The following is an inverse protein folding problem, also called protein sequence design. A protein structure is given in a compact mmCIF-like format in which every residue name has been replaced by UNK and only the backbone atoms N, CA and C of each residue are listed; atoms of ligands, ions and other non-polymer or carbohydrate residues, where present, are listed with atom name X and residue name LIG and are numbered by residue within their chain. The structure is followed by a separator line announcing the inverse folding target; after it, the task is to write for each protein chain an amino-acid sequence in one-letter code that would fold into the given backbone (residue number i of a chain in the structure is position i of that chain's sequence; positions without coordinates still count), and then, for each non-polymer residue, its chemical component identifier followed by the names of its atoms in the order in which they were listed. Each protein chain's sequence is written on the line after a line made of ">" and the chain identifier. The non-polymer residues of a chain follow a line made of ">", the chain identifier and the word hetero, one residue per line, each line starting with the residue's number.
data_IF_171275592271
#
_entry.id   IF_171275592271
#
_cell.length_a   1.000
_cell.length_b   1.000
_cell.length_c   1.000
_cell.angle_alpha   90.00
_cell.angle_beta   90.00
_cell.angle_gamma   90.00
#
_symmetry.space_group_name_H-M   'P 1'
#
loop_
_entity.id
_entity.type
_entity.pdbx_description
1 polymer ?
#
# COMPACT_ATOMS: atom_id res chain seq x y z
N UNK A 1 3.29 28.15 8.10
CA UNK A 1 1.78 27.57 7.62
C UNK A 1 1.29 27.16 9.12
N UNK A 2 -0.05 27.59 9.54
CA UNK A 2 -1.05 27.53 11.13
C UNK A 2 -1.16 25.93 10.32
N UNK A 3 -1.05 24.97 11.07
CA UNK A 3 -1.96 23.36 10.48
C UNK A 3 -3.12 23.63 11.52
N UNK A 4 -3.22 24.03 12.79
CA UNK A 4 -4.30 24.12 13.39
C UNK A 4 -5.37 24.61 12.83
N UNK A 5 -5.08 26.01 11.87
CA UNK A 5 -6.41 26.77 11.61
C UNK A 5 -6.41 25.94 10.55
N UNK A 6 -5.76 25.34 9.30
CA UNK A 6 -6.51 24.38 8.54
C UNK A 6 -7.23 23.06 9.02
N UNK A 7 -6.57 22.60 9.94
CA UNK A 7 -7.29 21.22 10.76
C UNK A 7 -8.89 21.64 11.04
N UNK A 8 -8.69 22.99 11.87
CA UNK A 8 -10.18 23.66 12.17
C UNK A 8 -10.86 23.87 11.15
N UNK A 9 -10.75 24.43 9.69
CA UNK A 9 -11.64 25.12 8.80
C UNK A 9 -11.96 23.78 7.96
N UNK A 10 -11.53 22.50 8.15
CA UNK A 10 -11.85 21.49 7.37
C UNK A 10 -12.64 20.93 8.16
N UNK A 11 -12.29 20.67 9.64
CA UNK A 11 -13.90 20.43 10.51
C UNK A 11 -14.54 20.81 10.58
N UNK A 12 -14.63 22.48 10.57
CA UNK A 12 -15.73 23.11 10.25
C UNK A 12 -16.79 22.76 9.30
N UNK A 13 -15.97 22.49 7.65
CA UNK A 13 -16.83 21.75 6.62
C UNK A 13 -17.16 20.83 6.91
N UNK A 14 -16.17 19.97 7.27
CA UNK A 14 -16.90 18.40 7.69
C UNK A 14 -18.58 18.23 8.28
N UNK A 15 -18.29 19.48 9.75
CA UNK A 15 -19.35 19.25 10.83
C UNK A 15 -21.04 19.87 9.78
N UNK A 16 -20.47 20.81 9.06
CA UNK A 16 -21.65 21.43 8.34
C UNK A 16 -22.23 20.27 7.64
N UNK A 17 -21.94 18.96 7.23
CA UNK A 17 -22.77 17.88 6.53
C UNK A 17 -22.17 17.74 5.15
N UNK A 18 -21.65 18.56 4.60
CA UNK A 18 -21.65 18.62 2.85
C UNK A 18 -21.31 17.93 2.29
N UNK A 19 -20.08 16.79 3.01
CA UNK A 19 -19.30 15.60 2.31
C UNK A 19 -20.16 14.71 2.55
N UNK A 20 -21.48 14.17 3.06
CA UNK A 20 -22.54 13.32 3.52
C UNK A 20 -23.32 12.66 2.31
N UNK A 21 -23.85 13.35 1.50
CA UNK A 21 -24.31 12.69 0.44
C UNK A 21 -23.50 12.43 -0.63
N UNK A 22 -24.35 11.51 -0.98
CA UNK A 22 -23.58 10.33 -2.36
C UNK A 22 -23.15 11.54 -3.31
N UNK A 23 -24.57 12.64 -3.78
CA UNK A 23 -24.08 13.41 -5.25
C UNK A 23 -22.45 14.38 -5.05
N UNK A 24 -22.35 14.63 -3.55
CA UNK A 24 -20.92 15.80 -3.31
C UNK A 24 -20.18 14.65 -3.88
N UNK A 25 -20.09 13.89 -3.21
CA UNK A 25 -18.51 12.52 -3.12
C UNK A 25 -18.49 12.20 -4.92
N UNK A 26 -19.79 12.16 -5.26
CA UNK A 26 -19.79 11.74 -6.95
C UNK A 26 -18.82 12.64 -7.79
N UNK A 27 -19.39 13.87 -7.15
CA UNK A 27 -18.66 15.05 -7.53
C UNK A 27 -17.49 14.95 -8.16
N UNK A 28 -16.85 15.11 -6.69
CA UNK A 28 -15.83 15.21 -6.24
C UNK A 28 -14.87 14.45 -6.65
N UNK A 29 -15.05 13.00 -6.80
CA UNK A 29 -14.28 12.24 -7.31
C UNK A 29 -14.49 12.32 -9.09
N UNK A 30 -15.52 12.93 -9.53
CA UNK A 30 -15.30 13.16 -10.91
C UNK A 30 -14.41 14.40 -11.22
N UNK A 31 -14.73 15.56 -10.34
CA UNK A 31 -13.65 16.72 -10.84
C UNK A 31 -12.04 16.19 -10.47
N UNK A 32 -11.69 15.75 -10.17
CA UNK A 32 -11.03 15.04 -9.99
C UNK A 32 -9.72 14.18 -10.80
N UNK A 33 -11.04 12.69 -11.38
CA UNK A 33 -10.94 12.18 -12.28
C UNK A 33 -10.85 13.20 -13.74
N UNK A 34 -11.46 14.38 -13.66
CA UNK A 34 -11.16 14.86 -15.32
C UNK A 34 -9.96 16.15 -15.04
N UNK A 35 -9.44 16.59 -13.86
CA UNK A 35 -8.10 17.15 -13.67
C UNK A 35 -7.09 16.39 -13.94
N UNK A 36 -7.09 15.13 -13.61
CA UNK A 36 -5.78 13.91 -13.87
C UNK A 36 -5.81 14.24 -15.43
N UNK A 37 -6.95 14.21 -16.04
CA UNK A 37 -7.07 13.62 -17.97
C UNK A 37 -6.41 15.44 -17.88
N UNK A 38 -6.75 16.73 -17.63
CA UNK A 38 -6.43 17.83 -17.94
C UNK A 38 -5.50 18.12 -18.21
N UNK A 39 -4.60 17.60 -16.91
CA UNK A 39 -3.12 17.80 -16.44
C UNK A 39 -2.30 16.71 -16.71
N UNK A 40 -2.21 15.65 -17.80
CA UNK A 40 -1.70 14.65 -17.51
C UNK A 40 -0.28 14.45 -17.91
N UNK A 41 -0.04 15.55 -19.32
CA UNK A 41 1.14 15.61 -19.89
C UNK A 41 1.69 16.50 -18.69
N UNK A 42 1.65 17.39 -17.92
CA UNK A 42 2.09 17.91 -17.02
C UNK A 42 2.47 17.02 -15.59
N UNK A 43 1.85 16.10 -15.10
CA UNK A 43 2.33 15.49 -14.61
C UNK A 43 3.04 13.97 -14.64
N UNK A 44 3.03 13.84 -15.83
CA UNK A 44 3.88 12.85 -16.74
C UNK A 44 5.59 13.63 -17.03
N UNK A 45 5.25 14.90 -17.33
CA UNK A 45 6.73 15.55 -17.00
C UNK A 45 7.27 15.68 -15.73
N UNK A 46 6.42 15.67 -14.62
CA UNK A 46 6.81 16.28 -12.95
C UNK A 46 6.92 14.71 -12.71
N UNK A 47 6.92 13.71 -12.83
CA UNK A 47 6.99 12.19 -13.22
C UNK A 47 8.84 12.00 -13.61
N UNK A 48 8.73 12.44 -14.99
CA UNK A 48 9.84 12.59 -15.33
C UNK A 48 10.96 13.06 -14.96
N UNK A 49 10.96 14.20 -14.47
CA UNK A 49 11.78 15.03 -13.71
C UNK A 49 12.33 14.47 -12.53
N UNK A 50 11.60 13.98 -11.22
CA UNK A 50 11.63 13.66 -10.39
C UNK A 50 12.26 12.24 -10.16
N UNK A 51 11.84 11.54 -10.93
CA UNK A 51 12.62 9.74 -10.82
C UNK A 51 13.04 9.40 -12.39
N UNK A 52 12.87 9.99 -13.71
CA UNK A 52 13.37 10.00 -14.81
C UNK A 52 12.37 8.35 -15.64
N UNK A 53 11.30 8.33 -14.90
CA UNK A 53 10.34 7.48 -15.50
C UNK A 53 10.15 7.95 -16.95
N UNK A 54 9.88 6.94 -17.87
CA UNK A 54 9.01 7.24 -19.29
C UNK A 54 7.89 7.14 -18.93
N UNK A 55 7.33 7.90 -20.10
CA UNK A 55 5.53 8.51 -20.29
C UNK A 55 4.96 7.01 -19.81
N UNK A 56 5.15 5.66 -20.49
CA UNK A 56 4.06 4.57 -19.98
C UNK A 56 4.36 3.75 -19.17
N UNK A 57 6.18 4.16 -18.08
CA UNK A 57 5.51 3.48 -16.92
C UNK A 57 5.12 4.63 -15.74
N UNK A 58 5.09 5.73 -16.23
CA UNK A 58 4.73 6.71 -14.85
C UNK A 58 2.88 7.10 -15.35
N UNK A 59 2.78 6.46 -16.71
CA UNK A 59 1.05 6.42 -16.67
C UNK A 59 0.68 5.10 -16.14
N UNK A 60 1.16 4.04 -16.64
CA UNK A 60 0.69 2.54 -16.07
C UNK A 60 0.60 2.29 -14.45
N UNK A 61 1.68 3.11 -14.10
CA UNK A 61 2.22 2.74 -12.68
C UNK A 61 1.46 3.59 -11.61
N UNK A 62 1.41 4.88 -11.93
CA UNK A 62 0.51 6.26 -11.24
C UNK A 62 -0.43 6.70 -11.93
N UNK A 63 -0.32 7.82 -12.65
CA UNK A 63 -2.10 8.59 -13.17
C UNK A 63 -2.94 7.01 -13.66
N UNK A 64 -2.76 6.06 -14.47
CA UNK A 64 -4.09 4.97 -14.71
C UNK A 64 -4.36 4.44 -13.80
N UNK A 65 -3.74 3.96 -12.45
CA UNK A 65 -4.28 3.11 -11.72
C UNK A 65 -4.72 4.08 -10.87
N UNK A 66 -4.72 5.16 -10.26
CA UNK A 66 -5.12 6.33 -9.55
C UNK A 66 -6.76 6.62 -10.57
N UNK A 67 -6.62 6.56 -11.67
CA UNK A 67 -8.06 6.89 -12.35
C UNK A 67 -9.02 5.63 -12.59
N UNK A 68 -8.31 4.30 -12.84
CA UNK A 68 -8.89 3.23 -12.42
C UNK A 68 -9.63 2.93 -10.96
N UNK A 69 -8.79 3.49 -10.27
CA UNK A 69 -9.35 3.64 -8.78
C UNK A 69 -10.47 4.39 -8.63
N UNK A 70 -10.63 5.56 -8.96
CA UNK A 70 -11.92 6.76 -9.34
C UNK A 70 -13.02 5.93 -9.47
N UNK A 71 -12.69 5.43 -10.99
CA UNK A 71 -14.15 4.64 -11.95
C UNK A 71 -14.27 3.50 -11.16
N UNK A 72 -13.30 2.68 -10.48
CA UNK A 72 -14.13 1.77 -9.42
C UNK A 72 -15.01 2.16 -8.48
N UNK A 73 -14.66 3.52 -7.34
CA UNK A 73 -15.38 4.14 -6.36
C UNK A 73 -16.34 4.33 -7.04
N UNK A 74 -16.60 5.65 -7.94
CA UNK A 74 -17.87 6.06 -8.60
C UNK A 74 -18.58 4.70 -8.86
N UNK A 75 -18.58 3.76 -9.08
CA UNK A 75 -19.26 2.87 -10.13
C UNK A 75 -19.85 1.71 -8.37
N UNK A 76 -19.00 1.45 -7.99
CA UNK A 76 -19.43 0.88 -5.90
C UNK A 76 -20.04 2.13 -5.19
N UNK A 77 -19.95 3.14 -5.25
CA UNK A 77 -19.97 3.68 -4.06
C UNK A 77 -21.69 3.79 -3.87
N UNK A 78 -22.36 3.99 -4.01
CA UNK A 78 -23.97 3.57 -3.70
C UNK A 78 -24.44 2.50 -3.47
N UNK A 79 -23.58 0.97 -3.44
CA UNK A 79 -23.69 0.13 -2.64
C UNK A 79 -22.26 0.42 -1.25
N UNK A 80 -21.55 0.59 -1.32
CA UNK A 80 -20.80 0.80 -0.24
C UNK A 80 -21.59 1.77 1.19
N UNK A 81 -22.00 2.85 0.78
CA UNK A 81 -22.52 3.78 1.31
C UNK A 81 -23.81 3.55 1.86
N UNK A 82 -24.34 2.12 1.77
CA UNK A 82 -26.14 1.78 2.21
C UNK A 82 -25.40 0.68 3.38
N UNK A 83 -26.12 1.30 4.71
CA UNK A 83 -26.48 0.72 5.49
C UNK A 83 -26.27 -1.10 5.37
N UNK A 84 -25.58 -2.17 6.02
CA UNK A 84 -25.71 -3.29 6.00
C UNK A 84 -26.24 -3.84 7.29
N UNK A 85 -27.65 -4.56 6.64
CA UNK A 85 -28.54 -5.10 8.14
C UNK A 85 -27.56 -6.86 8.35
N UNK A 86 -27.66 -6.52 9.65
CA UNK A 86 -27.16 -7.55 10.15
C UNK A 86 -28.39 -7.94 11.27
N UNK A 87 -27.96 -9.44 11.77
CA UNK A 87 -28.87 -10.05 12.68
C UNK A 87 -29.20 -9.20 13.81
N UNK A 88 -30.21 -9.38 14.76
CA UNK A 88 -30.41 -8.96 16.30
C UNK A 88 -29.89 -10.04 17.26
N UNK A 89 -29.47 -10.29 17.97
CA UNK A 89 -29.83 -11.03 19.27
C UNK A 89 -31.36 -11.36 19.72
N UNK A 90 -31.61 -12.39 19.65
CA UNK A 90 -32.92 -12.79 20.43
C UNK A 90 -33.59 -12.14 21.28
N UNK A 91 -32.99 -12.23 22.20
CA UNK A 91 -32.76 -11.16 23.23
C UNK A 91 -33.27 -9.71 23.64
N UNK A 92 -33.24 -9.05 22.12
CA UNK A 92 -33.93 -7.76 21.34
C UNK A 92 -34.77 -7.44 20.86
N UNK A 93 -35.13 -8.90 20.96
CA UNK A 93 -36.51 -8.91 19.96
C UNK A 93 -38.01 -7.98 20.44
N UNK A 94 -38.69 -7.46 19.28
CA UNK A 94 -38.85 -7.50 17.90
C UNK A 94 -37.59 -6.37 17.52
N UNK A 95 -35.87 -6.45 17.08
CA UNK A 95 -35.41 -5.60 16.69
C UNK A 95 -34.42 -6.18 15.21
N UNK A 96 -33.90 -5.05 15.02
CA UNK A 96 -33.25 -4.90 13.53
C UNK A 96 -31.58 -4.62 13.81
N UNK A 97 -30.64 -4.98 13.12
CA UNK A 97 -29.19 -4.58 13.40
C UNK A 97 -29.10 -4.22 12.20
N UNK A 98 -28.19 -3.21 12.07
CA UNK A 98 -27.25 -2.45 11.22
C UNK A 98 -26.22 -1.91 11.53
N UNK A 99 -24.93 -2.02 9.79
CA UNK A 99 -24.13 -1.47 10.49
C UNK A 99 -24.14 0.09 9.16
N UNK A 100 -23.77 0.85 9.65
CA UNK A 100 -23.63 2.73 8.87
C UNK A 100 -22.18 2.58 8.61
N UNK A 101 -22.14 2.78 7.83
CA UNK A 101 -20.90 3.66 7.60
C UNK A 101 -20.69 5.09 7.70
N UNK A 102 -19.71 5.23 8.24
CA UNK A 102 -19.30 6.99 8.52
C UNK A 102 -18.21 7.37 8.60
N UNK A 103 -17.86 8.69 7.38
CA UNK A 103 -16.30 9.12 7.42
C UNK A 103 -16.37 9.21 8.88
N UNK A 104 -14.61 9.40 9.43
CA UNK A 104 -14.33 9.54 10.18
C UNK A 104 -14.28 10.88 10.31
N UNK A 105 -13.54 12.01 9.74
CA UNK A 105 -13.91 13.46 9.63
C UNK A 105 -12.88 14.26 8.61
N UNK A 106 -11.66 14.23 9.39
CA UNK A 106 -10.27 14.88 8.78
C UNK A 106 -9.44 13.53 8.67
N UNK A 107 -9.21 13.78 7.39
CA UNK A 107 -7.89 12.63 7.33
C UNK A 107 -6.65 13.20 7.04
N UNK A 108 -5.67 12.64 7.61
CA UNK A 108 -3.87 13.09 6.68
C UNK A 108 -3.72 11.98 6.26
N UNK A 109 -2.71 11.97 4.72
CA UNK A 109 -2.60 11.04 3.80
C UNK A 109 -1.23 11.58 3.61
N UNK A 110 -0.06 11.16 3.84
CA UNK A 110 1.50 10.79 3.92
C UNK A 110 2.08 9.84 2.94
N UNK A 111 2.30 10.48 1.56
CA UNK A 111 2.77 9.86 0.49
C UNK A 111 4.34 9.81 0.38
N UNK A 112 4.81 8.65 0.23
CA UNK A 112 6.22 8.56 -0.86
C UNK A 112 6.60 9.41 -1.82
N UNK A 113 8.06 9.18 -2.20
CA UNK A 113 8.44 9.55 -3.57
C UNK A 113 8.90 8.88 -4.35
N UNK A 114 8.90 7.59 -4.11
CA UNK A 114 8.81 6.46 -5.12
C UNK A 114 7.09 6.01 -6.21
N UNK A 115 6.32 6.67 -5.97
CA UNK A 115 5.58 6.83 -6.55
C UNK A 115 4.27 7.82 -6.18
N UNK A 116 4.92 8.91 -6.02
CA UNK A 116 4.31 10.19 -5.76
C UNK A 116 3.39 10.97 -5.74
N UNK A 117 2.79 10.19 -7.02
CA UNK A 117 1.40 10.55 -7.37
C UNK A 117 -0.03 9.95 -7.15
N UNK A 118 0.26 8.17 -7.20
CA UNK A 118 -0.25 6.66 -6.86
C UNK A 118 -0.35 6.72 -5.63
N UNK A 119 0.43 6.48 -4.61
CA UNK A 119 0.48 6.61 -3.34
C UNK A 119 0.53 7.39 -2.36
N UNK A 120 -0.59 8.96 -3.14
CA UNK A 120 -0.93 10.00 -2.86
C UNK A 120 -2.00 10.00 -2.84
N UNK A 121 -2.53 9.79 -4.02
CA UNK A 121 -3.76 10.17 -4.38
C UNK A 121 -4.86 8.65 -4.56
N UNK A 122 -4.24 7.35 -4.38
CA UNK A 122 -4.92 5.82 -4.57
C UNK A 122 -5.62 6.46 -2.95
N UNK A 123 -4.72 6.22 -1.76
CA UNK A 123 -5.45 6.37 -0.73
C UNK A 123 -6.64 8.03 -0.95
N UNK A 124 -6.25 8.92 -1.35
CA UNK A 124 -6.80 9.96 -1.01
C UNK A 124 -8.55 9.65 -1.81
N UNK A 125 -8.34 8.65 -3.16
CA UNK A 125 -10.00 8.36 -3.51
C UNK A 125 -10.86 7.54 -2.54
N UNK A 126 -9.95 7.11 -1.74
CA UNK A 126 -11.07 6.00 -0.51
C UNK A 126 -11.20 6.95 0.31
N UNK A 127 -10.48 8.22 0.92
CA UNK A 127 -11.23 9.81 1.80
C UNK A 127 -12.24 9.79 1.47
N UNK A 128 -12.32 10.29 -0.01
CA UNK A 128 -13.12 11.39 -0.86
C UNK A 128 -14.59 10.04 -0.98
N UNK A 129 -14.40 9.29 -1.14
CA UNK A 129 -15.42 7.82 -1.14
C UNK A 129 -16.14 7.90 -0.06
N UNK A 130 -15.16 7.95 1.11
CA UNK A 130 -15.65 7.75 2.33
C UNK A 130 -16.57 9.03 2.98
N UNK A 131 -16.11 10.29 2.46
CA UNK A 131 -16.89 11.73 2.71
C UNK A 131 -16.00 11.98 3.68
N UNK A 132 -14.32 12.12 3.57
CA UNK A 132 -13.65 12.80 4.56
C UNK A 132 -13.24 13.88 4.52
N UNK A 133 -12.57 15.19 4.40
CA UNK A 133 -11.96 16.04 4.40
C UNK A 133 -10.61 15.26 4.10
N UNK A 134 -9.38 16.28 3.75
CA UNK A 134 -8.13 16.00 4.04
C UNK A 134 -6.89 17.05 3.87
N UNK A 135 -5.67 16.52 4.53
CA UNK A 135 -4.98 16.96 4.11
C UNK A 135 -3.58 16.02 3.77
N UNK A 136 -3.35 16.39 2.69
CA UNK A 136 -1.92 15.11 1.76
C UNK A 136 -0.64 16.15 2.44
N UNK A 137 -0.05 15.25 2.60
CA UNK A 137 1.77 15.94 2.47
C UNK A 137 2.31 14.49 1.37
N UNK A 138 2.58 15.45 0.51
CA UNK A 138 3.48 14.68 -0.72
C UNK A 138 4.78 14.55 -0.12
N UNK A 139 5.76 13.69 -0.72
CA UNK A 139 7.17 13.44 -0.27
C UNK A 139 7.68 14.85 -0.90
N UNK A 140 8.89 15.39 -0.22
CA UNK A 140 10.03 16.48 -0.33
C UNK A 140 10.57 16.72 -1.45
N UNK A 141 11.13 14.36 -1.35
CA UNK A 141 12.21 13.88 -2.27
C UNK A 141 11.45 14.26 -3.63
N UNK A 142 10.36 14.44 -4.34
CA UNK A 142 9.86 14.21 -5.52
C UNK A 142 8.94 15.64 -5.44
N UNK A 143 9.80 16.56 -5.61
CA UNK A 143 9.18 18.11 -5.42
C UNK A 143 8.42 18.72 -7.14
N UNK A 144 9.00 18.46 -7.82
CA UNK A 144 7.89 18.07 -9.47
C UNK A 144 6.68 18.16 -9.26
N UNK A 145 6.90 16.74 -8.96
CA UNK A 145 5.06 16.19 -8.33
C UNK A 145 4.35 16.49 -7.74
N UNK A 146 5.27 16.46 -6.02
CA UNK A 146 4.36 17.62 -5.17
C UNK A 146 4.05 18.96 -5.80
N UNK A 147 4.80 19.83 -6.36
CA UNK A 147 4.23 20.80 -6.88
C UNK A 147 3.07 20.78 -7.82
N UNK A 148 3.00 19.54 -9.06
CA UNK A 148 1.74 19.57 -9.66
C UNK A 148 0.61 18.55 -9.13
N UNK A 149 1.04 18.29 -7.83
CA UNK A 149 -0.24 17.48 -7.07
C UNK A 149 -1.05 18.99 -6.37
N UNK A 150 -0.30 19.48 -5.86
CA UNK A 150 -0.66 20.93 -4.93
C UNK A 150 -1.75 21.56 -6.14
N UNK A 151 -0.98 21.83 -7.65
CA UNK A 151 -2.02 22.76 -8.47
C UNK A 151 -3.14 22.00 -8.77
N UNK A 152 -3.06 20.67 -9.31
CA UNK A 152 -4.12 19.94 -9.00
C UNK A 152 -5.39 19.89 -8.41
N UNK A 153 -5.38 19.58 -6.96
CA UNK A 153 -5.95 19.47 -6.29
C UNK A 153 -6.83 21.08 -5.65
N UNK A 154 -5.79 22.59 -5.83
CA UNK A 154 -6.37 23.57 -5.72
C UNK A 154 -7.40 23.86 -6.74
N UNK A 155 -7.06 23.27 -7.72
CA UNK A 155 -7.94 23.61 -8.88
C UNK A 155 -9.13 23.39 -8.97
N UNK A 156 -9.11 21.93 -8.00
CA UNK A 156 -11.08 21.08 -8.10
C UNK A 156 -11.20 21.48 -6.94
N UNK A 157 -10.66 21.93 -5.58
CA UNK A 157 -11.15 21.55 -4.53
C UNK A 157 -11.13 23.08 -3.30
N UNK A 158 -12.03 23.20 -2.47
CA UNK A 158 -11.68 24.46 -1.96
C UNK A 158 -10.60 23.96 -0.50
N UNK A 159 -9.95 24.63 0.08
CA UNK A 159 -9.01 24.85 1.06
C UNK A 159 -9.37 24.03 2.38
N UNK A 160 -10.72 24.49 2.56
CA UNK A 160 -11.52 23.88 3.81
C UNK A 160 -12.41 22.48 3.30
N UNK A 161 -12.15 21.71 1.93
CA UNK A 161 -12.08 20.20 2.00
C UNK A 161 -10.70 19.78 1.98
N UNK A 162 -9.84 19.97 0.85
CA UNK A 162 -8.86 19.22 0.64
C UNK A 162 -7.74 20.45 0.67
N UNK A 163 -6.22 20.25 1.28
CA UNK A 163 -5.45 20.95 1.44
C UNK A 163 -3.95 20.01 1.63
N UNK A 164 -3.04 20.28 0.17
CA UNK A 164 -1.87 20.21 0.43
C UNK A 164 -0.45 20.95 0.82
N UNK A 165 0.07 20.16 1.93
CA UNK A 165 1.21 20.43 2.53
C UNK A 165 2.53 20.17 1.89
N UNK A 166 3.12 21.20 1.33
CA UNK A 166 4.30 20.96 0.68
C UNK A 166 5.40 21.34 2.25
N UNK A 167 6.24 20.86 1.84
CA UNK A 167 7.64 21.11 2.68
C UNK A 167 8.54 19.91 3.62
N UNK A 168 9.14 20.17 3.88
CA UNK A 168 9.92 18.91 4.47
C UNK A 168 9.62 18.17 5.78
N UNK A 169 10.74 18.05 5.83
CA UNK A 169 10.03 17.00 7.54
C UNK A 169 9.21 17.68 8.41
N UNK A 170 9.90 19.13 8.92
CA UNK A 170 8.98 19.69 10.09
C UNK A 170 8.00 20.18 9.49
N UNK A 171 7.17 20.05 8.03
CA UNK A 171 5.67 20.24 7.89
C UNK A 171 5.39 18.67 8.08
N UNK A 172 6.23 17.36 8.60
CA UNK A 172 5.21 16.38 8.73
C UNK A 172 4.93 16.41 10.44
N UNK A 173 6.19 16.36 10.68
CA UNK A 173 6.34 16.58 12.11
C UNK A 173 5.11 17.61 13.28
N UNK A 174 5.55 18.83 11.84
CA UNK A 174 4.19 19.68 12.15
C UNK A 174 2.36 18.89 12.48
N UNK A 175 2.06 18.65 10.95
CA UNK A 175 1.11 18.23 10.98
C UNK A 175 0.51 16.87 11.88
N UNK A 176 1.53 16.30 12.25
CA UNK A 176 1.44 14.73 13.33
C UNK A 176 0.71 15.27 14.83
N UNK A 177 1.30 17.18 15.16
CA UNK A 177 1.08 17.76 16.21
C UNK A 177 -0.29 18.04 16.53
N UNK A 178 -0.73 17.94 15.38
CA UNK A 178 -2.25 18.25 14.97
C UNK A 178 -3.43 16.96 15.03
N UNK A 179 -5.00 17.40 15.52
CA UNK A 179 -5.48 15.98 16.10
C UNK A 179 -6.35 15.35 14.56
N UNK A 180 -6.02 14.85 13.70
CA UNK A 180 -6.42 14.01 12.84
C UNK A 180 -7.40 12.80 13.28
N UNK A 181 -8.52 12.75 12.46
CA UNK A 181 -9.77 11.80 12.84
C UNK A 181 -9.43 10.35 12.12
N UNK A 182 -8.11 10.07 11.44
CA UNK A 182 -7.65 9.28 11.03
C UNK A 182 -6.14 9.67 10.05
N UNK A 183 -5.49 8.58 9.90
CA UNK A 183 -3.60 8.95 9.39
C UNK A 183 -4.20 7.59 8.44
N UNK A 184 -3.15 8.00 7.04
CA UNK A 184 -2.97 7.34 6.19
C UNK A 184 -1.62 7.41 6.06
N UNK A 185 -0.44 6.39 5.98
CA UNK A 185 0.55 6.72 5.86
C UNK A 185 1.26 5.92 4.87
N UNK A 186 2.50 6.07 3.94
CA UNK A 186 2.92 5.06 3.02
C UNK A 186 4.61 5.23 3.37
N UNK A 187 5.28 4.50 3.79
CA UNK A 187 7.01 5.02 3.77
C UNK A 187 7.73 3.83 4.46
N UNK A 188 8.74 4.06 5.11
CA UNK A 188 9.57 3.34 5.65
C UNK A 188 9.32 2.89 7.35
N UNK A 189 9.35 1.97 7.55
CA UNK A 189 9.07 0.95 8.54
C UNK A 189 9.17 1.89 10.34
N UNK A 190 10.59 2.67 10.10
CA UNK A 190 11.02 3.66 10.91
C UNK A 190 10.25 5.01 10.90
N UNK A 191 9.84 4.98 9.94
CA UNK A 191 9.05 6.73 10.10
C UNK A 191 7.44 5.95 10.36
N UNK A 192 7.19 4.96 10.26
CA UNK A 192 5.72 4.01 10.08
C UNK A 192 5.60 3.94 11.79
N UNK A 193 6.54 3.81 12.71
CA UNK A 193 6.65 3.97 14.05
C UNK A 193 6.54 5.31 14.86
N UNK A 194 7.00 6.21 13.89
CA UNK A 194 6.84 7.78 14.80
C UNK A 194 5.70 8.16 13.77
N UNK A 195 4.80 7.69 12.74
CA UNK A 195 3.51 8.27 12.97
C UNK A 195 2.50 7.27 14.02
N UNK A 196 2.44 6.59 14.27
CA UNK A 196 1.55 5.40 14.87
C UNK A 196 2.30 5.84 16.36
N UNK A 197 3.40 6.75 17.06
CA UNK A 197 3.64 6.80 18.23
C UNK A 197 2.68 8.53 18.45
N UNK A 198 2.93 8.83 17.76
CA UNK A 198 1.97 10.32 17.07
C UNK A 198 0.32 10.24 17.53
N UNK A 199 0.02 9.23 16.61
CA UNK A 199 -1.27 9.23 16.36
C UNK A 199 -1.79 8.65 17.69
N UNK A 200 -1.21 7.50 18.32
CA UNK A 200 -1.66 7.08 19.58
C UNK A 200 -1.93 8.61 20.76
N UNK A 201 -0.94 9.43 20.41
CA UNK A 201 -1.52 10.73 21.50
C UNK A 201 -2.80 11.31 21.43
N UNK A 202 -3.60 10.99 20.33
CA UNK A 202 -4.90 11.49 19.95
C UNK A 202 -5.98 9.97 19.80
N UNK A 203 -5.27 8.85 20.14
CA UNK A 203 -6.03 7.60 19.97
C UNK A 203 -6.49 7.97 18.51
N UNK A 204 -5.92 8.52 17.04
CA UNK A 204 -6.20 8.44 16.03
C UNK A 204 -6.32 6.98 14.97
N UNK A 205 -7.10 6.17 14.82
CA UNK A 205 -6.61 5.43 13.94
C UNK A 205 -5.89 5.18 12.97
N UNK A 206 -4.76 4.39 12.47
CA UNK A 206 -3.96 4.69 11.23
C UNK A 206 -3.73 3.37 10.42
N UNK A 207 -3.74 3.76 9.40
CA UNK A 207 -3.10 2.67 8.38
C UNK A 207 -2.07 3.15 7.38
N UNK A 208 -1.03 2.11 8.25
CA UNK A 208 0.42 1.84 7.38
C UNK A 208 0.64 1.13 6.40
N UNK A 209 1.08 1.47 5.47
CA UNK A 209 1.60 0.71 3.84
C UNK A 209 3.13 0.66 4.00
N UNK A 210 3.95 0.35 4.56
CA UNK A 210 5.32 0.15 5.05
C UNK A 210 5.76 -1.03 3.60
N UNK A 211 7.21 -1.00 4.08
CA UNK A 211 8.14 -1.83 3.51
C UNK A 211 8.32 -3.40 3.64
N UNK A 212 9.51 -3.75 3.64
CA UNK A 212 10.41 -4.94 3.98
C UNK A 212 11.09 -5.45 2.62
N UNK A 213 11.81 -6.89 3.12
CA UNK A 213 12.73 -7.50 2.02
C UNK A 213 11.57 -8.79 1.51
N UNK A 214 10.76 -8.29 0.60
CA UNK A 214 10.12 -9.53 0.03
C UNK A 214 10.54 -10.58 -0.38
N UNK A 215 10.83 -11.57 -0.14
CA UNK A 215 11.61 -13.36 -0.66
C UNK A 215 10.87 -13.66 -1.86
N UNK A 216 11.40 -13.84 -3.04
CA UNK A 216 11.06 -14.33 -4.21
C UNK A 216 11.80 -16.20 -4.07
N UNK A 217 11.05 -16.99 -4.25
CA UNK A 217 11.70 -18.54 -4.14
C UNK A 217 10.76 -18.87 -5.64
N UNK A 218 11.77 -20.15 -5.97
CA UNK A 218 12.13 -20.43 -6.99
C UNK A 218 12.56 -21.84 -7.08
N UNK A 219 11.26 -22.67 -7.02
CA UNK A 219 11.33 -23.95 -7.53
C UNK A 219 12.02 -24.40 -8.32
N UNK A 220 12.46 -25.33 -8.83
CA UNK A 220 12.88 -26.29 -9.37
C UNK A 220 12.20 -26.94 -10.57
N UNK A 221 11.32 -26.69 -10.43
CA UNK A 221 9.95 -27.07 -11.81
C UNK A 221 9.81 -25.70 -12.74
N UNK A 222 10.21 -25.07 -11.68
CA UNK A 222 9.70 -23.34 -12.21
C UNK A 222 10.17 -23.70 -13.80
N UNK A 223 9.04 -23.15 -14.62
CA UNK A 223 9.48 -22.14 -15.85
C UNK A 223 10.68 -21.24 -15.83
N UNK A 224 11.97 -21.44 -15.90
CA UNK A 224 12.81 -20.15 -16.03
C UNK A 224 12.76 -18.83 -16.44
N UNK A 225 12.75 -19.18 -17.86
CA UNK A 225 12.30 -18.21 -19.32
C UNK A 225 11.27 -17.19 -18.54
N UNK A 226 10.12 -17.54 -18.34
CA UNK A 226 8.58 -17.24 -18.03
C UNK A 226 9.21 -16.24 -16.52
N UNK A 227 9.87 -17.06 -15.26
CA UNK A 227 9.53 -16.75 -13.97
C UNK A 227 10.66 -15.41 -14.35
N UNK A 228 12.09 -15.36 -15.03
CA UNK A 228 13.05 -14.41 -14.83
C UNK A 228 12.96 -13.79 -15.35
N UNK A 229 11.71 -13.68 -16.59
CA UNK A 229 11.73 -12.38 -17.19
C UNK A 229 10.13 -11.71 -16.15
N UNK A 230 9.24 -12.37 -15.43
CA UNK A 230 8.56 -11.76 -14.29
C UNK A 230 9.36 -11.08 -13.37
N UNK A 231 10.56 -11.70 -12.68
CA UNK A 231 10.73 -11.63 -11.92
C UNK A 231 12.20 -9.92 -12.03
N UNK A 232 12.20 -10.17 -13.24
CA UNK A 232 13.04 -8.64 -13.44
C UNK A 232 12.64 -7.86 -14.04
N UNK A 233 11.07 -8.08 -14.24
CA UNK A 233 10.08 -6.91 -14.42
C UNK A 233 10.10 -6.20 -12.97
N UNK A 234 9.38 -7.03 -12.17
CA UNK A 234 8.84 -6.43 -11.18
C UNK A 234 10.26 -5.94 -9.99
N UNK A 235 11.45 -6.27 -10.17
CA UNK A 235 12.54 -6.05 -9.63
C UNK A 235 12.87 -4.76 -10.41
N UNK A 236 13.09 -4.44 -11.60
CA UNK A 236 13.92 -3.49 -12.29
C UNK A 236 13.31 -2.46 -12.33
N UNK A 237 11.22 -2.56 -12.25
CA UNK A 237 10.58 -1.47 -12.58
C UNK A 237 10.93 -0.23 -11.70
N UNK A 238 10.79 0.72 -11.81
CA UNK A 238 11.04 2.02 -10.74
C UNK A 238 12.77 2.28 -10.58
N UNK A 239 13.79 1.55 -11.17
CA UNK A 239 14.92 1.21 -10.60
C UNK A 239 15.02 0.62 -9.59
N UNK A 240 13.73 -0.41 -9.06
CA UNK A 240 13.76 -1.27 -7.90
C UNK A 240 13.53 -0.50 -6.40
N UNK A 241 12.76 0.67 -6.72
CA UNK A 241 12.34 1.81 -6.05
C UNK A 241 10.85 1.42 -5.17
N UNK A 242 10.55 0.30 -5.41
CA UNK A 242 9.04 -0.42 -5.14
C UNK A 242 9.17 -1.25 -3.88
N UNK A 243 7.92 -1.25 -3.10
CA UNK A 243 7.77 -1.81 -1.60
C UNK A 243 7.87 -3.21 -1.80
N UNK A 244 7.00 -3.75 -3.21
CA UNK A 244 6.88 -5.25 -3.19
C UNK A 244 7.64 -5.21 -4.08
N UNK A 245 8.93 -4.80 -4.53
CA UNK A 245 9.78 -5.04 -5.63
C UNK A 245 10.09 -6.66 -5.03
N UNK A 246 10.71 -7.52 -5.87
CA UNK A 246 10.95 -8.90 -5.13
C UNK A 246 12.77 -8.58 -4.75
N UNK A 247 13.13 -8.82 -3.44
CA UNK A 247 14.19 -8.06 -2.75
C UNK A 247 15.05 -9.10 -2.81
N UNK A 248 15.09 -10.16 -2.91
CA UNK A 248 15.82 -11.08 -3.18
C UNK A 248 15.39 -12.65 -3.80
N UNK A 249 15.76 -13.77 -4.36
CA UNK A 249 15.38 -14.47 -4.64
C UNK A 249 16.44 -16.06 -3.94
N UNK A 250 15.32 -16.82 -3.69
CA UNK A 250 15.90 -18.02 -3.08
C UNK A 250 15.60 -19.11 -4.18
N UNK A 251 16.60 -19.81 -4.48
CA UNK A 251 16.84 -20.49 -5.85
C UNK A 251 16.86 -21.97 -5.80
N UNK A 252 16.28 -22.87 -6.07
CA UNK A 252 16.62 -24.43 -5.95
C UNK A 252 17.92 -24.46 -6.09
N UNK A 253 19.28 -24.90 -6.16
CA UNK A 253 20.19 -25.12 -6.27
C UNK A 253 20.42 -25.48 -8.03
N UNK A 254 19.56 -26.81 -7.88
CA UNK A 254 19.87 -27.19 -8.72
C UNK A 254 19.36 -26.72 -10.13
N UNK A 255 18.82 -25.38 -10.53
CA UNK A 255 18.15 -24.60 -11.59
C UNK A 255 19.31 -23.59 -11.34
N UNK A 256 19.73 -23.12 -10.53
CA UNK A 256 20.43 -21.57 -10.24
C UNK A 256 21.00 -20.79 -11.24
N UNK A 257 22.23 -21.38 -12.23
CA UNK A 257 22.56 -21.26 -13.32
C UNK A 257 21.63 -21.04 -14.32
N UNK A 258 20.91 -21.82 -14.82
CA UNK A 258 19.35 -21.45 -16.17
C UNK A 258 18.71 -20.88 -15.56
N UNK A 259 18.84 -20.14 -14.29
CA UNK A 259 18.04 -18.99 -13.99
C UNK A 259 18.89 -17.54 -13.92
N UNK A 260 19.93 -17.88 -13.44
CA UNK A 260 20.63 -16.53 -13.69
C UNK A 260 21.06 -16.38 -15.06
N UNK A 261 21.63 -17.45 -15.76
CA UNK A 261 21.05 -17.16 -17.24
C UNK A 261 20.08 -16.34 -18.03
N UNK A 262 18.64 -16.90 -17.51
CA UNK A 262 17.24 -16.18 -17.91
C UNK A 262 17.59 -14.78 -17.53
N UNK A 263 17.64 -14.35 -16.33
CA UNK A 263 17.82 -13.35 -15.74
C UNK A 263 19.05 -12.04 -16.74
N UNK A 264 19.72 -12.68 -16.77
CA UNK A 264 20.62 -11.82 -17.89
C UNK A 264 19.81 -11.67 -19.23
N UNK A 265 19.63 -12.96 -20.10
CA UNK A 265 18.75 -12.48 -20.65
C UNK A 265 17.83 -11.33 -20.91
N UNK A 266 16.82 -11.73 -19.73
CA UNK A 266 15.62 -10.44 -19.53
C UNK A 266 15.91 -9.40 -19.21
N UNK A 267 17.13 -8.98 -18.52
CA UNK A 267 17.46 -7.41 -18.22
C UNK A 267 18.18 -7.12 -19.88
N UNK A 268 18.51 -7.79 -20.25
CA UNK A 268 18.82 -7.49 -21.90
C UNK A 268 17.99 -7.12 -22.06
N UNK A 269 16.95 -8.02 -22.49
CA UNK A 269 15.81 -7.37 -23.32
C UNK A 269 14.86 -6.46 -23.21
N UNK A 270 15.21 -5.83 -21.60
CA UNK A 270 14.30 -5.16 -21.46
C UNK A 270 14.99 -3.15 -21.62
N UNK A 271 16.06 -3.50 -21.46
CA UNK A 271 16.83 -2.28 -21.11
C UNK A 271 17.81 -2.38 -22.33
N UNK A 272 18.34 -3.28 -23.11
CA UNK A 272 19.04 -3.24 -23.95
C UNK A 272 20.62 -3.30 -23.28
N UNK A 273 21.74 -3.85 -23.82
CA UNK A 273 23.60 -3.91 -23.76
C UNK A 273 24.26 -2.69 -22.85
N UNK A 274 23.19 -1.07 -22.93
CA UNK A 274 23.59 -0.37 -21.81
C UNK A 274 22.22 0.08 -21.28
N UNK A 275 21.90 -0.28 -20.12
CA UNK A 275 20.74 0.30 -19.50
C UNK A 275 21.24 1.64 -19.43
N UNK A 276 21.90 2.26 -19.40
CA UNK A 276 22.37 3.86 -18.97
C UNK A 276 21.34 4.48 -20.17
N UNK A 277 20.96 4.03 -21.00
CA UNK A 277 20.89 4.96 -22.98
C UNK A 277 19.15 4.56 -22.62
N UNK A 278 18.92 3.54 -22.15
CA UNK A 278 17.35 3.04 -22.20
C UNK A 278 16.49 4.17 -21.59
N UNK A 279 15.71 4.58 -22.22
CA UNK A 279 14.48 5.44 -21.97
C UNK A 279 13.60 5.27 -20.93
N UNK A 280 13.46 3.73 -20.62
CA UNK A 280 12.49 2.82 -20.13
C UNK A 280 12.88 2.61 -18.81
N UNK A 281 14.06 3.41 -19.01
CA UNK A 281 14.96 2.88 -17.26
C UNK A 281 15.55 4.41 -16.37
N UNK A 282 14.36 4.25 -15.28
CA UNK A 282 14.61 5.45 -14.18
C UNK A 282 15.64 5.54 -13.33
N UNK A 283 15.96 6.39 -12.44
CA UNK A 283 17.11 6.83 -11.96
C UNK A 283 16.91 6.98 -10.23
N UNK A 284 17.85 6.60 -9.74
CA UNK A 284 18.01 6.93 -7.95
C UNK A 284 17.53 8.48 -7.55
N UNK A 285 16.39 8.41 -7.08
CA UNK A 285 15.78 9.23 -6.39
C UNK A 285 17.04 10.52 -5.59
N UNK A 286 17.80 10.33 -5.07
CA UNK A 286 18.74 11.46 -4.48
C UNK A 286 20.06 10.29 -4.22
N UNK A 287 21.08 11.21 -4.25
CA UNK A 287 22.50 11.01 -3.96
C UNK A 287 22.81 9.92 -2.43
N UNK A 288 21.76 10.55 -1.59
CA UNK A 288 21.94 9.30 -0.14
C UNK A 288 21.36 8.02 -0.46
N UNK A 289 20.40 7.76 -1.45
CA UNK A 289 20.28 6.41 -1.48
C UNK A 289 21.26 5.91 -2.40
N UNK A 290 21.63 6.86 -3.80
CA UNK A 290 22.60 6.21 -4.55
C UNK A 290 23.92 5.84 -3.75
N UNK A 291 24.37 6.94 -2.87
CA UNK A 291 25.84 5.91 -2.12
C UNK A 291 25.08 4.91 -1.01
N UNK A 292 24.40 4.45 -0.88
CA UNK A 292 23.62 3.56 0.02
C UNK A 292 23.65 2.44 -1.11
N UNK A 293 22.97 2.49 -1.72
CA UNK A 293 23.18 1.24 -2.85
C UNK A 293 24.51 0.78 -3.75
N UNK A 294 24.92 1.72 -3.96
CA UNK A 294 26.37 1.69 -4.37
C UNK A 294 27.30 0.86 -3.45
N UNK A 295 27.06 1.22 -2.06
CA UNK A 295 28.40 0.44 -1.36
C UNK A 295 27.48 -1.28 -0.98
N UNK A 296 26.77 -1.17 -1.41
CA UNK A 296 26.05 -2.77 -1.62
C UNK A 296 26.60 -3.84 -2.79
N UNK A 297 27.10 -3.40 -3.71
CA UNK A 297 28.14 -3.75 -4.52
C UNK A 297 28.85 -4.37 -4.30
N UNK A 298 29.85 -4.03 -3.30
CA UNK A 298 30.72 -4.93 -2.63
C UNK A 298 30.44 -6.17 -1.70
N UNK A 299 28.75 -6.49 -1.39
CA UNK A 299 28.17 -7.22 -0.13
C UNK A 299 28.27 -9.02 -1.20
N UNK A 300 28.59 -9.13 -2.62
CA UNK A 300 28.68 -10.32 -3.40
C UNK A 300 29.18 -10.24 -4.97
N UNK A 301 29.13 -10.94 -5.31
CA UNK A 301 29.67 -11.44 -6.72
C UNK A 301 28.23 -10.73 -7.44
N UNK A 302 28.99 -9.98 -8.77
CA UNK A 302 28.31 -9.09 -9.53
C UNK A 302 28.35 -10.31 -10.99
N UNK A 303 27.19 -10.73 -11.15
CA UNK A 303 26.61 -11.79 -12.14
C UNK A 303 26.91 -10.77 -13.46
N UNK A 304 25.79 -9.45 -13.70
CA UNK A 304 25.91 -8.92 -14.70
C UNK A 304 25.37 -7.14 -13.45
N UNK A 305 25.26 -6.39 -14.51
CA UNK A 305 25.59 -4.87 -14.06
C UNK A 305 26.25 -4.26 -13.18
N UNK A 306 26.61 -3.40 -12.02
CA UNK A 306 27.32 -3.00 -11.04
C UNK A 306 27.50 -1.87 -11.79
N UNK A 307 27.10 -1.54 -13.13
CA UNK A 307 27.63 -0.05 -13.23
C UNK A 307 26.85 1.41 -12.98
N UNK A 308 27.59 2.29 -12.67
CA UNK A 308 26.90 3.23 -11.97
C UNK A 308 27.90 4.33 -12.10
N UNK A 309 27.05 5.84 -12.45
CA UNK A 309 27.16 7.33 -12.56
C UNK A 309 26.45 8.13 -11.29
N UNK A 310 27.17 8.73 -10.56
CA UNK A 310 26.81 9.34 -9.55
C UNK A 310 26.24 10.64 -9.82
N UNK A 311 26.70 11.45 -10.82
CA UNK A 311 26.30 13.01 -11.60
C UNK A 311 24.51 12.33 -11.99
N UNK A 312 24.61 10.95 -12.99
CA UNK A 312 23.06 11.40 -13.28
C UNK A 312 21.90 10.16 -12.28
N UNK A 313 22.86 9.67 -11.22
CA UNK A 313 21.93 9.18 -10.10
C UNK A 313 21.89 7.79 -10.78
N UNK A 314 22.51 7.15 -11.50
CA UNK A 314 22.18 5.76 -12.33
C UNK A 314 23.02 5.05 -11.89
N UNK A 315 22.47 3.63 -11.63
CA UNK A 315 22.50 2.09 -10.82
C UNK A 315 22.20 1.17 -12.12
N UNK A 316 22.99 0.53 -12.67
CA UNK A 316 22.36 -0.39 -13.52
C UNK A 316 21.60 -1.60 -12.90
N UNK A 317 21.04 -2.09 -13.41
CA UNK A 317 19.89 -3.37 -12.92
C UNK A 317 21.21 -4.35 -12.38
N UNK A 318 21.22 -4.70 -11.53
CA UNK A 318 22.57 -5.55 -11.36
C UNK A 318 22.29 -6.83 -10.25
N UNK A 319 22.85 -8.32 -10.38
CA UNK A 319 22.15 -9.20 -10.14
C UNK A 319 23.99 -10.20 -9.32
N UNK A 320 23.46 -9.76 -7.82
CA UNK A 320 24.10 -10.36 -6.75
C UNK A 320 24.38 -11.78 -6.64
N UNK A 321 25.18 -12.54 -6.14
CA UNK A 321 25.33 -13.73 -5.76
C UNK A 321 26.55 -13.97 -4.33
N UNK A 322 26.47 -15.15 -3.78
CA UNK A 322 27.56 -15.50 -2.79
C UNK A 322 27.46 -14.06 -1.97
N UNK A 323 26.22 -13.59 -1.71
CA UNK A 323 26.24 -12.40 -0.98
C UNK A 323 25.78 -12.92 0.86
N UNK A 324 26.80 -13.07 2.18
CA UNK A 324 26.25 -13.95 3.30
C UNK A 324 25.44 -12.70 3.72
N UNK A 325 24.19 -13.75 4.55
CA UNK A 325 23.20 -13.92 5.11
C UNK A 325 23.04 -12.70 6.10
N UNK A 326 23.92 -12.29 6.37
CA UNK A 326 24.62 -10.88 7.72
C UNK A 326 24.81 -9.71 6.34
N UNK A 327 25.31 -9.97 5.52
CA UNK A 327 25.90 -8.63 4.28
C UNK A 327 24.62 -7.56 4.66
N UNK A 328 24.91 -5.73 4.70
CA UNK A 328 23.84 -4.87 4.81
C UNK A 328 23.00 -5.08 4.09
N UNK A 329 23.20 -5.81 2.73
CA UNK A 329 22.27 -5.95 1.50
C UNK A 329 21.33 -7.36 1.70
N UNK A 330 21.79 -7.65 2.33
CA UNK A 330 20.62 -8.93 2.93
C UNK A 330 19.98 -8.70 4.36
N UNK A 331 20.03 -7.55 5.32
CA UNK A 331 19.82 -6.89 6.41
C UNK A 331 18.55 -6.01 6.30
N UNK A 332 18.46 -4.88 5.42
CA UNK A 332 17.58 -4.34 5.00
C UNK A 332 17.44 -4.00 3.39
N UNK A 333 16.37 -3.26 3.75
CA UNK A 333 15.67 -3.46 2.37
C UNK A 333 16.33 -2.60 1.14
N UNK A 334 16.49 -3.32 0.05
CA UNK A 334 17.27 -2.50 -0.95
C UNK A 334 16.74 -1.06 -1.45
N UNK A 335 15.11 -1.32 -1.80
CA UNK A 335 14.53 -0.40 -2.28
C UNK A 335 15.69 0.13 -3.65
N UNK A 336 16.21 -0.95 -4.35
CA UNK A 336 16.96 -0.35 -5.32
C UNK A 336 17.16 -1.42 -6.47
N UNK A 337 17.66 -1.32 -7.65
CA UNK A 337 18.00 -2.43 -8.55
C UNK A 337 19.12 -3.04 -8.44
N UNK A 338 19.35 -3.85 -7.39
CA UNK A 338 20.42 -4.60 -6.99
C UNK A 338 19.48 -5.78 -6.33
N UNK A 339 19.47 -7.18 -6.81
CA UNK A 339 19.10 -8.42 -6.52
C UNK A 339 19.57 -9.36 -6.72
N UNK A 340 20.32 -9.78 -4.82
CA UNK A 340 20.89 -11.32 -4.35
C UNK A 340 20.04 -12.43 -5.10
N UNK A 341 20.60 -13.17 -5.74
CA UNK A 341 20.28 -14.48 -5.37
C UNK A 341 21.20 -15.49 -4.74
N UNK A 342 20.30 -15.99 -3.62
CA UNK A 342 20.43 -16.54 -2.83
C UNK A 342 20.23 -18.59 -3.23
N UNK A 343 21.16 -19.58 -2.82
CA UNK A 343 20.67 -20.88 -3.49
C UNK A 343 19.95 -21.67 -1.62
N UNK A 344 19.49 -22.62 -2.40
CA UNK A 344 18.93 -23.34 -1.12
C UNK A 344 18.83 -24.75 -1.42
N UNK A 345 18.78 -25.80 -0.83
CA UNK A 345 19.06 -27.45 -1.13
C UNK A 345 17.67 -28.36 -0.99
N UNK A 346 16.92 -27.51 -0.26
CA UNK A 346 15.36 -28.04 -0.23
C UNK A 346 14.75 -26.89 0.07
N UNK A 347 13.25 -27.30 -0.03
CA UNK A 347 12.23 -26.34 0.59
C UNK A 347 12.17 -25.57 1.97
N UNK A 348 12.19 -27.05 2.48
CA UNK A 348 12.49 -26.46 4.26
C UNK A 348 13.39 -25.89 4.27
N UNK A 349 14.66 -26.02 3.92
CA UNK A 349 15.89 -24.83 3.86
C UNK A 349 15.13 -23.81 3.38
N UNK A 350 15.20 -23.49 2.01
CA UNK A 350 14.36 -22.12 1.75
C UNK A 350 13.32 -20.99 2.88
N UNK A 351 12.63 -22.42 3.14
CA UNK A 351 11.70 -21.85 4.12
C UNK A 351 12.14 -21.34 5.79
N UNK A 352 12.84 -21.92 6.20
CA UNK A 352 14.00 -21.80 7.16
C UNK A 352 14.30 -20.39 7.05
N UNK A 353 15.18 -20.44 6.06
CA UNK A 353 15.48 -18.46 5.91
C UNK A 353 14.41 -17.67 6.12
N UNK A 354 13.02 -17.76 5.74
CA UNK A 354 12.33 -16.84 6.04
C UNK A 354 11.55 -16.57 7.66
N UNK A 355 11.76 -17.54 8.13
CA UNK A 355 11.23 -17.88 9.70
C UNK A 355 11.58 -16.60 10.26
N UNK A 356 13.21 -16.46 10.63
CA UNK A 356 13.61 -15.30 11.27
C UNK A 356 13.97 -13.90 11.02
N UNK A 357 13.19 -13.83 9.38
CA UNK A 357 12.93 -12.49 9.17
C UNK A 357 11.78 -11.62 9.31
N UNK A 358 11.85 -10.56 8.89
CA UNK A 358 10.60 -9.41 9.57
C UNK A 358 9.42 -10.17 8.69
N UNK A 359 8.65 -10.42 8.73
CA UNK A 359 7.24 -10.13 7.85
C UNK A 359 7.27 -9.00 6.67
N UNK A 360 7.31 -9.35 5.35
CA UNK A 360 7.57 -9.06 4.36
C UNK A 360 6.04 -8.38 3.85
N UNK A 361 6.06 -6.84 3.03
CA UNK A 361 4.66 -6.60 2.40
C UNK A 361 4.60 -7.70 1.10
N UNK A 362 5.21 -8.33 0.41
CA UNK A 362 4.87 -9.44 -0.19
C UNK A 362 5.90 -10.25 -0.33
N UNK A 363 5.18 -11.84 -1.08
CA UNK A 363 6.02 -12.54 -0.75
C UNK A 363 5.93 -13.43 -2.65
N UNK A 364 6.90 -14.06 -3.04
CA UNK A 364 6.74 -14.67 -4.48
C UNK A 364 7.17 -15.97 -4.18
N UNK A 365 6.13 -16.91 -5.04
CA UNK A 365 6.35 -18.19 -5.60
C UNK A 365 6.04 -18.41 -6.87
N UNK A 366 7.61 -19.12 -7.54
CA UNK A 366 7.25 -20.01 -8.93
C UNK A 366 7.59 -21.28 -8.71
N UNK A 367 6.35 -22.21 -9.02
CA UNK A 367 6.28 -23.54 -9.19
C UNK A 367 4.96 -23.69 -9.79
N UNK A 368 4.57 -24.46 -10.64
CA UNK A 368 3.28 -25.42 -10.92
C UNK A 368 2.66 -25.92 -10.27
N UNK A 369 3.46 -26.74 -9.56
CA UNK A 369 3.09 -27.62 -8.16
C UNK A 369 1.95 -27.20 -6.90
N UNK A 370 0.48 -27.48 -7.73
CA UNK A 370 -0.21 -26.88 -6.27
C UNK A 370 0.13 -27.22 -4.77
N UNK A 371 0.80 -28.16 -4.17
CA UNK A 371 1.18 -28.94 -3.25
C UNK A 371 1.82 -28.25 -2.51
N UNK A 372 3.22 -28.07 -3.21
CA UNK A 372 3.71 -26.86 -2.64
C UNK A 372 3.78 -25.38 -2.79
N UNK A 373 3.00 -25.23 -3.69
CA UNK A 373 1.77 -23.99 -3.32
C UNK A 373 1.27 -23.47 -2.01
N UNK A 374 0.21 -24.80 -1.43
CA UNK A 374 -0.47 -24.77 -0.71
C UNK A 374 0.65 -24.94 0.68
N UNK A 375 1.53 -25.59 0.75
CA UNK A 375 2.37 -25.99 1.60
C UNK A 375 3.36 -24.43 2.07
N UNK A 376 3.77 -23.90 1.14
CA UNK A 376 4.34 -22.29 1.03
C UNK A 376 3.62 -21.39 2.08
N UNK A 377 1.79 -21.56 1.10
CA UNK A 377 1.29 -20.50 1.81
C UNK A 377 0.76 -20.99 3.52
N UNK A 378 0.58 -21.90 3.60
CA UNK A 378 0.58 -22.60 5.03
C UNK A 378 1.84 -22.25 6.18
N UNK A 379 3.15 -22.34 5.67
CA UNK A 379 4.00 -21.83 6.55
C UNK A 379 4.52 -20.80 6.31
N UNK A 380 4.45 -19.37 5.52
CA UNK A 380 5.10 -18.22 5.18
C UNK A 380 4.14 -17.55 5.86
N UNK A 381 4.56 -16.22 6.30
CA UNK A 381 3.35 -14.95 6.47
C UNK A 381 3.92 -13.81 5.59
N UNK A 382 3.19 -12.97 5.51
CA UNK A 382 3.63 -11.83 4.02
C UNK A 382 2.18 -10.88 4.50
N UNK A 383 2.08 -9.82 4.08
CA UNK A 383 1.12 -8.45 3.44
C UNK A 383 0.32 -9.23 2.34
N UNK A 384 0.86 -9.56 1.40
CA UNK A 384 0.14 -10.70 0.22
C UNK A 384 1.22 -11.81 0.02
N UNK A 385 0.53 -12.00 -1.29
CA UNK A 385 1.17 -13.22 -1.82
C UNK A 385 1.24 -13.10 -3.54
N UNK A 386 1.83 -13.49 -4.26
CA UNK A 386 1.50 -14.03 -5.82
C UNK A 386 2.27 -15.28 -6.36
N UNK A 387 1.58 -16.06 -6.53
CA UNK A 387 1.87 -17.30 -7.59
C UNK A 387 2.39 -17.37 -8.50
N UNK A 388 3.74 -17.91 -9.52
CA UNK A 388 4.10 -17.29 -10.34
C UNK A 388 3.96 -16.09 -10.96
N UNK A 389 4.01 -15.09 -10.38
CA UNK A 389 4.23 -13.82 -10.89
C UNK A 389 4.75 -12.62 -9.72
N UNK A 390 5.32 -11.41 -10.25
CA UNK A 390 5.30 -10.84 -8.77
C UNK A 390 4.26 -8.97 -9.49
N UNK A 391 4.28 -8.58 -8.30
CA UNK A 391 4.07 -7.34 -8.39
C UNK A 391 2.18 -7.02 -8.48
N UNK A 392 2.27 -7.84 -9.62
CA UNK A 392 0.64 -7.80 -9.81
C UNK A 392 -0.60 -8.37 -8.80
N UNK A 393 -0.70 -8.93 -7.82
CA UNK A 393 -1.67 -8.35 -6.95
C UNK A 393 -2.09 -7.65 -6.05
N UNK A 394 -1.06 -6.34 -6.63
CA UNK A 394 -1.48 -4.76 -5.74
C UNK A 394 -2.65 -4.10 -7.25
N UNK A 395 -2.62 -4.78 -8.08
CA UNK A 395 -2.97 -3.87 -9.36
C UNK A 395 -4.72 -3.69 -9.06
N UNK A 396 -5.31 -5.32 -8.59
CA UNK A 396 -6.80 -5.47 -8.55
C UNK A 396 -7.55 -4.63 -7.63
N UNK A 397 -8.37 -4.34 -7.79
CA UNK A 397 -9.56 -3.38 -6.96
C UNK A 397 -10.02 -4.51 -5.47
N UNK A 398 -9.93 -5.74 -6.16
CA UNK A 398 -10.97 -7.09 -5.49
C UNK A 398 -10.10 -7.33 -4.35
N UNK A 399 -8.89 -7.53 -4.23
CA UNK A 399 -7.66 -7.68 -3.64
C UNK A 399 -7.50 -6.34 -2.60
N UNK A 400 -7.70 -7.06 -1.49
CA UNK A 400 -7.32 -5.61 -0.11
C UNK A 400 -5.41 -5.90 0.07
N UNK A 401 -4.83 -4.56 -0.08
CA UNK A 401 -3.54 -4.46 -0.22
C UNK A 401 -3.36 -3.92 1.07
N UNK A 402 -2.10 -4.68 1.41
CA UNK A 402 -1.87 -3.94 2.86
C UNK A 402 -0.46 -4.84 3.75
N UNK A 403 -0.05 -4.25 4.17
CA UNK A 403 0.91 -5.06 5.02
C UNK A 403 0.75 -5.78 6.80
N UNK A 404 1.74 -6.27 7.19
CA UNK A 404 1.19 -7.26 8.29
C UNK A 404 2.63 -6.82 9.62
N UNK A 405 2.56 -6.70 10.85
CA UNK A 405 3.66 -6.42 11.65
C UNK A 405 4.70 -4.96 11.02
N UNK A 406 5.58 -5.95 10.99
CA UNK A 406 6.39 -4.52 10.33
C UNK A 406 6.28 -4.30 8.96
N UNK A 407 6.10 -5.04 7.86
CA UNK A 407 5.23 -4.13 6.91
C UNK A 407 3.68 -3.56 7.06
N UNK A 408 2.89 -3.41 7.96
CA UNK A 408 2.48 -2.55 7.84
C UNK A 408 1.08 -2.79 8.64
N UNK A 409 -0.09 -2.05 8.29
CA UNK A 409 -0.94 -2.38 9.31
C UNK A 409 -2.25 -1.60 8.85
N UNK A 410 -3.57 -2.28 8.32
CA UNK A 410 -4.53 -2.03 7.57
C UNK A 410 -4.48 -2.53 6.11
N UNK A 411 -5.12 -2.43 5.08
CA UNK A 411 -5.45 -2.64 3.91
C UNK A 411 -6.14 -1.33 3.20
N UNK A 412 -5.54 -1.58 2.12
CA UNK A 412 -6.54 -0.27 1.19
C UNK A 412 -6.83 -0.89 -0.24
N UNK A 413 -7.40 -0.18 -1.66
CA UNK A 413 -7.88 -0.96 -2.65
C UNK A 413 -9.04 -1.08 -2.83
N UNK A 414 -9.95 -0.34 -3.68
CA UNK A 414 -11.15 -0.90 -3.86
C UNK A 414 -11.79 -0.33 -2.59
N UNK A 415 -13.23 -1.54 -2.56
CA UNK A 415 -13.75 -1.32 -1.04
C UNK A 415 -12.91 -1.49 0.33
N UNK A 416 -11.57 -1.82 0.15
CA UNK A 416 -10.87 -1.61 1.28
C UNK A 416 -10.46 -0.30 1.36
N UNK A 417 -9.70 0.47 0.44
CA UNK A 417 -9.78 1.89 0.52
C UNK A 417 -10.80 2.66 1.32
N UNK A 418 -12.85 2.35 1.30
CA UNK A 418 -13.30 2.79 1.65
C UNK A 418 -13.05 2.86 2.52
N UNK A 419 -12.78 1.52 2.82
CA UNK A 419 -13.27 0.53 4.75
C UNK A 419 -12.60 1.00 5.80
N UNK A 420 -10.72 1.52 5.04
CA UNK A 420 -10.65 2.04 6.14
C UNK A 420 -10.22 3.65 6.55
N UNK A 421 -11.47 4.51 5.79
CA UNK A 421 -11.97 5.89 5.82
C UNK A 421 -13.15 6.18 6.38
N UNK A 422 -13.65 4.73 7.00
CA UNK A 422 -15.05 4.55 7.61
C UNK A 422 -15.05 4.15 8.85
N UNK A 423 -15.70 4.52 9.75
CA UNK A 423 -16.33 4.12 10.86
C UNK A 423 -17.78 3.37 10.64
N UNK A 424 -17.13 1.96 10.81
CA UNK A 424 -18.28 0.82 11.05
C UNK A 424 -19.37 1.23 12.51
N UNK A 425 -20.43 2.04 12.28
CA UNK A 425 -21.35 2.14 13.75
C UNK A 425 -22.28 1.25 13.35
N UNK A 426 -22.71 0.04 14.56
CA UNK A 426 -23.58 -0.82 15.05
C UNK A 426 -24.76 0.38 15.44
N UNK A 427 -26.07 0.18 14.92
CA UNK A 427 -26.84 0.49 15.56
C UNK A 427 -28.06 -0.83 15.37
N UNK A 428 -28.81 -0.79 16.45
CA UNK A 428 -29.99 -1.31 16.66
C UNK A 428 -31.00 -0.78 16.69
N UNK A 429 -31.91 -1.22 16.22
CA UNK A 429 -33.48 -0.41 15.68
C UNK A 429 -34.08 -1.52 16.40
N UNK A 430 -35.36 -1.20 17.39
CA UNK A 430 -36.17 -2.11 18.62
C UNK A 430 -37.53 -0.86 18.19
N UNK A 431 -38.31 -1.83 18.16
CA UNK A 431 -39.79 -1.15 17.68
C UNK A 431 -40.19 -1.13 19.25
N UNK A 432 -41.38 0.21 19.74
CA UNK A 432 -41.77 0.06 20.61
C UNK A 432 -43.17 -0.35 21.14
N UNK A 433 -43.70 -0.82 20.07
CA UNK A 433 -45.02 -1.59 20.34
C UNK A 433 -44.83 -2.75 21.12
N UNK A 434 -44.03 -3.18 21.33
CA UNK A 434 -43.60 -4.50 22.42
C UNK A 434 -42.56 -4.58 23.21
N UNK A 435 -42.58 -4.51 24.44
CA UNK A 435 -41.56 -4.79 25.52
C UNK A 435 -41.76 -5.85 26.31
N UNK A 436 -41.14 -6.69 25.96
CA UNK A 436 -40.94 -8.06 26.59
C UNK A 436 -40.40 -7.79 28.18
N UNK A 437 -41.32 -8.59 28.87
CA UNK A 437 -40.65 -8.29 30.44
C UNK A 437 -39.39 -8.84 31.58
N UNK A 438 -39.01 -9.60 30.43
CA UNK A 438 -38.30 -11.18 30.44
C UNK A 438 -36.70 -10.19 30.94
N UNK A 439 -35.96 -9.00 30.76
CA UNK A 439 -35.08 -8.56 31.16
C UNK A 439 -35.58 -7.64 32.39
N UNK A 440 -36.61 -7.46 32.50
CA UNK A 440 -36.59 -5.95 33.52
C UNK A 440 -36.58 -6.74 35.00
N UNK A 441 -36.22 -6.24 35.98
CA UNK A 441 -36.28 -6.28 37.48
C UNK A 441 -37.62 -6.54 38.46
N UNK A 442 -37.64 -7.36 38.86
CA UNK A 442 -37.29 -8.59 39.20
C UNK A 442 -37.50 -9.94 38.38
N UNK A 443 -36.48 -9.94 38.02
CA UNK A 443 -35.84 -11.15 37.73
C UNK A 443 -37.46 -12.26 37.32
N UNK A 444 -38.42 -12.40 36.47
CA UNK A 444 -39.75 -13.28 36.39
C UNK A 444 -39.36 -14.54 35.83
N UNK A 445 -38.32 -15.08 35.54
CA UNK A 445 -37.48 -16.84 35.40
C UNK A 445 -36.47 -17.06 36.13
N UNK A 446 -36.84 -18.12 36.61
CA UNK A 446 -35.71 -18.63 36.99
C UNK A 446 -34.04 -18.75 36.53
N UNK A 447 -32.78 -18.82 37.40
CA UNK A 447 -31.47 -19.32 36.99
C UNK A 447 -31.12 -19.97 35.94
N UNK A 448 -32.40 -21.51 36.65
CA UNK A 448 -32.53 -22.61 35.34
C UNK A 448 -32.68 -22.12 34.08
N UNK A 449 -33.98 -21.82 33.79
CA UNK A 449 -34.47 -21.68 32.61
C UNK A 449 -33.39 -20.43 31.83
N UNK A 450 -32.99 -19.49 32.21
CA UNK A 450 -32.23 -18.14 32.35
C UNK A 450 -31.14 -19.18 31.56
N UNK A 451 -30.28 -19.88 31.93
CA UNK A 451 -28.92 -20.71 32.03
C UNK A 451 -29.66 -21.49 30.71
N UNK A 452 -30.87 -22.01 30.33
CA UNK A 452 -30.78 -22.85 28.90
C UNK A 452 -31.91 -22.19 27.98
N UNK A 453 -32.13 -20.78 28.41
CA UNK A 453 -32.31 -20.28 27.60
C UNK A 453 -30.87 -19.38 26.67
N UNK A 454 -29.79 -18.95 27.51
CA UNK A 454 -28.70 -18.84 27.45
C UNK A 454 -27.80 -19.93 26.39
N UNK A 455 -28.10 -21.33 26.81
CA UNK A 455 -27.22 -22.29 25.85
C UNK A 455 -28.09 -22.41 24.57
N UNK A 456 -28.89 -22.20 24.43
CA UNK A 456 -29.77 -22.43 23.41
C UNK A 456 -29.98 -21.35 21.82
N UNK A 457 -29.48 -19.79 22.60
CA UNK A 457 -29.92 -18.68 21.87
C UNK A 457 -28.70 -17.99 21.68
N UNK A 458 -27.12 -18.56 22.41
CA UNK A 458 -26.13 -17.56 22.37
C UNK A 458 -25.25 -18.52 22.15
N UNK A 459 -25.12 -20.03 22.30
CA UNK A 459 -24.39 -20.91 22.03
C UNK A 459 -24.60 -21.50 20.70
#
# INVERSE_FOLDING_TARGET
>A
MCFTAIVQRQRAFFQSGATRSLEFRRVQLRKLHDALLARESALLAALHADLRKSPQEAYATEIGLVLAEIRHALRHLPGWMKPQRRGAPLLAWPARGFIFPEPYGVALVIGPWNYPLQLLLAPLVGALAAGNCGVLKPSEFAPHTAAAIAQLIAAVCPVEYLTVAQGEREVAEGLLREKFDTIFFTGSTNVGRTVMAAAARHLTPVTLELGGKCPCLVCADAPLDISARRIAWGKFMNAGQTCVAPDYVLVDRRVRDGLLAALRRAVRAFYGDDPSKSLDYGRIINRKHFDRLTAYLGDGQIVCGGQHEAGDLYLAPTILTGAPPDAPVMREEIFGPILPVLEYDSLEDGLALLRDRPTPLALYLFTPDRATQERVLAQTRSGGVCLNDTVTHMIGHDLPFGGLGDSGLGAYHGRASFDCFTHRRSVLRRSLAVDPSLRNPPPRVSLATLKRAYRFFLG
#
